data_IF_045723269124
#
_entry.id   IF_045723269124
#
_cell.length_a   1.000
_cell.length_b   1.000
_cell.length_c   1.000
_cell.angle_alpha   90.00
_cell.angle_beta   90.00
_cell.angle_gamma   90.00
#
_symmetry.space_group_name_H-M   'P 1'
#
loop_
_entity.id
_entity.type
_entity.pdbx_description
1 polymer ?
#
# COMPACT_ATOMS: atom_id res chain seq x y z
N UNK A 1 9.24 30.43 7.59
CA UNK A 1 10.26 29.77 6.71
C UNK A 1 11.54 29.34 7.93
N UNK A 2 11.47 27.96 8.48
CA UNK A 2 13.54 28.08 9.03
C UNK A 2 14.74 28.48 7.89
N UNK A 3 15.44 29.10 8.08
CA UNK A 3 16.52 29.80 7.53
C UNK A 3 17.06 28.00 6.58
N UNK A 4 17.36 28.67 4.96
CA UNK A 4 17.98 27.38 4.65
C UNK A 4 19.54 27.39 5.12
N UNK A 5 19.61 26.25 5.90
CA UNK A 5 20.98 25.63 6.08
C UNK A 5 21.74 24.86 5.23
N UNK A 6 23.25 25.47 4.88
CA UNK A 6 23.93 24.91 4.00
C UNK A 6 25.08 23.73 4.96
N UNK A 7 25.19 22.50 4.09
CA UNK A 7 25.92 21.52 4.76
C UNK A 7 26.78 20.68 3.68
N UNK A 8 27.90 20.99 4.29
CA UNK A 8 28.91 20.41 3.47
C UNK A 8 29.03 18.90 3.84
N UNK A 9 29.74 18.39 2.31
CA UNK A 9 29.38 16.56 2.60
C UNK A 9 30.63 16.36 2.00
N UNK A 10 31.25 15.39 2.76
CA UNK A 10 33.03 14.29 1.42
C UNK A 10 32.03 13.41 0.94
N UNK A 11 30.73 12.98 1.41
CA UNK A 11 30.19 11.59 0.23
C UNK A 11 29.17 12.04 0.93
N UNK A 12 27.95 11.51 -0.11
CA UNK A 12 26.49 11.36 0.13
C UNK A 12 25.58 10.39 -0.29
N UNK A 13 25.03 10.25 0.44
CA UNK A 13 24.13 8.96 0.49
C UNK A 13 22.33 8.80 0.23
N UNK A 14 21.92 8.94 -0.87
CA UNK A 14 20.43 9.02 -1.02
C UNK A 14 19.59 7.91 -0.50
N UNK A 15 18.86 7.61 0.62
CA UNK A 15 18.39 6.71 1.17
C UNK A 15 17.28 6.93 1.09
N UNK A 16 16.35 7.48 0.49
CA UNK A 16 15.25 8.43 0.92
C UNK A 16 14.19 7.60 0.66
N UNK A 17 14.49 7.01 0.45
CA UNK A 17 12.95 5.13 0.41
C UNK A 17 11.74 5.99 -0.85
N UNK A 18 10.60 5.72 -1.01
CA UNK A 18 9.63 5.57 -1.14
C UNK A 18 8.24 6.35 -0.75
N UNK A 19 7.17 6.98 -1.17
CA UNK A 19 6.29 7.33 -0.37
C UNK A 19 4.93 6.66 -1.03
N UNK A 20 4.04 6.44 -0.21
CA UNK A 20 2.76 5.97 -0.77
C UNK A 20 1.39 6.81 -0.31
N UNK A 21 -0.12 6.69 -0.73
CA UNK A 21 -0.93 7.32 -0.63
C UNK A 21 -2.13 7.13 0.58
N UNK A 22 -1.81 5.80 1.02
CA UNK A 22 -1.91 5.37 2.03
C UNK A 22 -1.06 5.42 3.21
N UNK A 23 -2.00 5.89 4.46
CA UNK A 23 -1.70 6.70 5.65
C UNK A 23 -0.94 4.80 6.65
N UNK A 24 -1.80 4.37 6.26
CA UNK A 24 -1.69 3.01 6.57
C UNK A 24 0.25 2.44 5.92
N UNK A 25 0.69 2.43 4.75
CA UNK A 25 1.48 1.63 4.13
C UNK A 25 3.29 3.22 4.50
N UNK A 26 2.71 4.15 4.68
CA UNK A 26 3.84 5.13 5.06
C UNK A 26 4.03 6.17 5.95
N UNK A 27 5.06 6.64 6.02
CA UNK A 27 5.23 7.82 6.97
C UNK A 27 5.08 9.06 6.46
N UNK A 28 3.97 9.50 6.52
CA UNK A 28 3.41 10.17 5.57
C UNK A 28 4.12 11.95 6.01
N UNK A 29 4.21 12.35 6.76
CA UNK A 29 5.05 13.25 7.76
C UNK A 29 5.82 13.19 8.83
N UNK A 30 5.52 12.66 10.40
CA UNK A 30 6.24 12.68 10.74
C UNK A 30 5.77 11.27 12.27
N UNK A 31 6.37 11.36 12.96
CA UNK A 31 6.40 9.52 13.57
C UNK A 31 4.66 9.69 15.18
N UNK A 32 4.26 11.24 15.31
CA UNK A 32 3.22 11.52 15.87
C UNK A 32 2.47 11.46 14.64
N UNK A 33 2.08 12.17 13.90
CA UNK A 33 1.24 12.18 12.61
C UNK A 33 0.64 10.63 12.46
N UNK A 34 1.68 9.81 12.18
CA UNK A 34 1.54 8.21 12.04
C UNK A 34 0.93 7.54 13.01
N UNK A 35 1.37 7.80 14.24
CA UNK A 35 0.63 7.14 15.59
C UNK A 35 -0.97 7.75 15.68
N UNK A 36 -1.17 8.68 15.61
CA UNK A 36 -2.48 9.67 15.58
C UNK A 36 -3.31 8.76 14.47
N UNK A 37 -2.86 8.56 13.12
CA UNK A 37 -3.19 7.98 12.35
C UNK A 37 -3.60 7.14 12.43
N UNK A 38 -2.79 5.82 12.46
CA UNK A 38 -2.78 4.46 12.84
C UNK A 38 -3.86 4.24 14.58
N UNK A 39 -3.97 5.18 15.55
CA UNK A 39 -4.61 5.18 16.38
C UNK A 39 -6.39 5.27 15.92
N UNK A 40 -6.77 6.07 15.44
CA UNK A 40 -8.12 6.73 14.68
C UNK A 40 -8.35 5.52 13.65
N UNK A 41 -7.49 4.98 12.70
CA UNK A 41 -8.00 3.45 12.36
C UNK A 41 -8.04 2.54 13.47
N UNK A 42 -7.59 1.98 14.10
CA UNK A 42 -7.64 1.32 15.35
C UNK A 42 -8.96 1.42 15.82
N UNK A 43 -9.33 2.43 16.12
CA UNK A 43 -10.56 2.93 16.86
C UNK A 43 -11.74 2.59 16.00
N UNK A 44 -11.60 3.07 14.64
CA UNK A 44 -12.56 3.15 14.05
C UNK A 44 -12.83 1.28 13.40
N UNK A 45 -12.16 0.44 13.37
CA UNK A 45 -12.09 -0.59 12.41
C UNK A 45 -13.22 -1.85 13.36
N UNK A 46 -13.16 -1.52 14.28
CA UNK A 46 -14.09 -2.47 15.25
C UNK A 46 -16.07 -2.48 15.18
N UNK A 47 -15.83 -0.89 14.25
CA UNK A 47 -17.53 -0.47 14.02
C UNK A 47 -17.60 -0.82 12.05
N UNK A 48 -16.52 -0.63 11.87
CA UNK A 48 -16.24 -1.26 9.86
C UNK A 48 -17.34 -2.27 9.58
N UNK A 49 -18.17 -1.92 8.92
CA UNK A 49 -18.78 -3.54 8.47
C UNK A 49 -18.51 -3.74 6.81
N UNK A 50 -17.39 -2.76 6.01
CA UNK A 50 -16.96 -3.10 4.78
C UNK A 50 -15.67 -2.61 4.85
N UNK A 51 -14.61 -3.41 4.75
CA UNK A 51 -13.49 -2.74 4.41
C UNK A 51 -12.55 -2.99 2.89
N UNK A 52 -12.23 -2.28 1.68
CA UNK A 52 -11.71 -3.07 0.93
C UNK A 52 -10.33 -2.06 0.55
N UNK A 53 -9.30 -2.93 0.05
CA UNK A 53 -8.10 -3.07 -0.16
C UNK A 53 -7.75 -3.23 -1.69
N UNK A 54 -7.57 -2.09 -2.61
CA UNK A 54 -7.09 -1.93 -3.45
C UNK A 54 -5.82 -2.18 -3.72
N UNK A 55 -5.51 -3.75 -4.26
CA UNK A 55 -4.02 -3.95 -4.52
C UNK A 55 -3.88 -5.34 -4.56
N UNK A 56 -2.97 -5.70 -5.48
CA UNK A 56 -2.48 -7.46 -5.64
C UNK A 56 -0.81 -7.54 -5.14
N UNK A 57 -0.21 -6.36 -4.51
CA UNK A 57 0.63 -6.92 -4.46
C UNK A 57 1.13 -7.57 -3.08
N UNK A 58 2.63 -7.75 -2.26
CA UNK A 58 2.66 -8.37 -1.05
C UNK A 58 1.98 -7.53 0.06
N UNK A 59 2.06 -6.04 -0.31
CA UNK A 59 1.17 -5.46 0.81
C UNK A 59 0.34 -5.53 0.83
N UNK A 60 -0.57 -5.83 -0.07
CA UNK A 60 -1.57 -5.30 0.08
C UNK A 60 -2.30 -6.89 0.64
N UNK A 61 -1.90 -7.85 0.31
CA UNK A 61 -2.42 -9.49 0.70
C UNK A 61 -1.86 -9.38 1.65
N UNK A 62 -0.31 -9.06 2.30
CA UNK A 62 -0.42 -8.67 4.08
C UNK A 62 -1.43 -7.94 4.73
N UNK A 63 -1.84 -6.92 4.06
CA UNK A 63 -2.85 -5.95 4.57
C UNK A 63 -4.30 -7.08 5.14
N UNK A 64 -4.31 -7.42 4.17
CA UNK A 64 -5.66 -7.74 3.94
C UNK A 64 -5.65 -8.81 4.96
N UNK A 65 -4.46 -10.03 4.68
CA UNK A 65 -4.80 -10.92 5.91
C UNK A 65 -4.40 -10.09 7.42
N UNK A 66 -3.79 -9.47 7.64
CA UNK A 66 -3.66 -8.67 9.41
C UNK A 66 -5.11 -8.34 9.53
N UNK A 67 -5.83 -7.96 8.52
CA UNK A 67 -7.22 -7.59 9.07
C UNK A 67 -8.14 -8.36 8.90
N UNK A 68 -7.96 -9.19 8.50
CA UNK A 68 -8.87 -10.46 8.25
C UNK A 68 -9.15 -11.48 9.90
N UNK A 69 -7.49 -11.63 9.76
CA UNK A 69 -7.40 -12.00 11.38
C UNK A 69 -7.43 -11.79 12.11
N UNK A 70 -7.24 -10.16 12.59
CA UNK A 70 -7.88 -9.39 13.54
C UNK A 70 -9.40 -9.22 14.10
N UNK A 71 -9.63 -9.05 12.40
CA UNK A 71 -11.47 -8.51 13.07
C UNK A 71 -12.21 -9.69 12.56
N UNK A 72 -11.85 -10.56 12.22
CA UNK A 72 -12.73 -12.15 11.67
C UNK A 72 -12.46 -13.23 12.50
N UNK A 73 -10.81 -13.38 12.78
CA UNK A 73 -10.06 -14.89 13.09
C UNK A 73 -10.03 -15.48 11.79
N UNK A 74 -9.61 -16.85 12.53
CA UNK A 74 -9.61 -17.93 11.34
C UNK A 74 -10.82 -19.01 11.44
N UNK A 75 -11.15 -19.45 10.31
CA UNK A 75 -12.09 -20.47 10.39
C UNK A 75 -11.44 -22.04 11.19
N UNK A 76 -12.39 -22.90 11.76
CA UNK A 76 -11.73 -23.81 12.04
C UNK A 76 -11.13 -25.18 11.32
N UNK A 77 -10.47 -26.02 11.79
CA UNK A 77 -9.34 -26.91 10.78
C UNK A 77 -10.33 -27.68 10.21
N UNK A 78 -11.97 -27.68 10.37
CA UNK A 78 -12.57 -28.57 9.22
C UNK A 78 -13.19 -27.57 8.51
N UNK A 79 -12.87 -26.62 8.15
CA UNK A 79 -13.05 -25.39 7.25
C UNK A 79 -12.30 -24.88 5.92
N UNK A 80 -12.46 -24.80 4.86
CA UNK A 80 -11.73 -23.69 4.09
C UNK A 80 -11.56 -22.64 4.02
N UNK A 81 -12.65 -21.82 4.56
CA UNK A 81 -13.17 -20.53 4.63
C UNK A 81 -13.89 -20.19 6.33
N UNK A 82 -13.88 -19.24 6.25
CA UNK A 82 -14.45 -18.04 7.14
C UNK A 82 -16.09 -17.77 6.78
N UNK A 83 -16.79 -18.18 6.97
CA UNK A 83 -18.02 -18.48 6.90
C UNK A 83 -18.99 -17.46 7.75
N UNK A 84 -19.26 -16.95 8.81
CA UNK A 84 -19.82 -16.13 9.94
C UNK A 84 -18.71 -14.70 10.06
N UNK A 85 -18.47 -14.03 9.13
CA UNK A 85 -18.03 -12.50 9.14
C UNK A 85 -17.99 -11.88 9.76
N UNK A 86 -17.55 -10.77 11.07
CA UNK A 86 -17.78 -9.90 11.64
C UNK A 86 -17.67 -8.68 10.52
N UNK A 87 -16.70 -8.72 9.86
CA UNK A 87 -16.46 -7.64 9.04
C UNK A 87 -16.01 -8.31 7.63
N UNK A 88 -16.88 -7.76 6.69
CA UNK A 88 -16.71 -8.00 5.48
C UNK A 88 -15.27 -7.53 4.32
N UNK A 89 -14.12 -8.19 4.19
CA UNK A 89 -12.84 -7.81 4.01
C UNK A 89 -12.79 -8.03 2.38
N UNK A 90 -12.58 -7.07 1.51
CA UNK A 90 -12.59 -7.32 0.14
C UNK A 90 -11.39 -6.62 -0.32
N UNK A 91 -10.31 -7.91 -1.00
CA UNK A 91 -8.95 -7.18 -1.85
C UNK A 91 -9.39 -7.55 -3.23
N UNK A 92 -9.16 -6.20 -4.28
CA UNK A 92 -9.41 -5.97 -5.48
C UNK A 92 -7.88 -5.84 -6.16
N UNK A 93 -8.00 -6.95 -6.87
CA UNK A 93 -6.84 -7.54 -7.58
C UNK A 93 -7.37 -7.67 -8.78
N UNK A 94 -6.20 -6.09 -9.72
CA UNK A 94 -6.45 -5.94 -10.96
C UNK A 94 -5.53 -6.90 -12.12
N UNK A 95 -6.42 -7.67 -12.61
CA UNK A 95 -5.71 -9.27 -13.27
C UNK A 95 -6.11 -10.33 -12.94
N UNK A 96 -5.66 -11.10 -13.56
CA UNK A 96 -6.06 -13.06 -13.19
C UNK A 96 -5.73 -13.07 -12.25
N UNK A 97 -5.27 -12.61 -10.98
CA UNK A 97 -4.86 -12.75 -9.74
C UNK A 97 -4.12 -11.96 -8.51
N UNK A 98 -3.75 -12.49 -7.45
CA UNK A 98 -2.35 -11.62 -6.57
C UNK A 98 -1.14 -12.12 -6.87
N UNK A 99 -0.41 -11.12 -5.98
CA UNK A 99 1.28 -11.62 -6.17
C UNK A 99 1.61 -11.95 -7.30
N UNK A 100 1.47 -11.16 -8.63
CA UNK A 100 1.54 -11.54 -9.78
C UNK A 100 3.12 -11.83 -10.19
N UNK A 101 4.27 -11.15 -9.53
CA UNK A 101 5.65 -11.36 -9.26
C UNK A 101 6.10 -13.11 -8.82
N UNK A 102 5.30 -13.96 -8.47
CA UNK A 102 5.44 -14.91 -7.41
C UNK A 102 4.77 -16.14 -8.56
N UNK A 103 5.12 -17.33 -8.06
CA UNK A 103 4.32 -18.64 -8.95
C UNK A 103 3.55 -18.52 -8.72
N UNK A 104 1.82 -19.21 -9.75
CA UNK A 104 0.82 -19.08 -9.47
C UNK A 104 0.48 -20.27 -8.44
N UNK A 105 1.05 -20.95 -7.85
CA UNK A 105 1.24 -22.06 -6.54
C UNK A 105 1.07 -21.29 -5.61
N UNK A 106 1.60 -20.26 -5.13
CA UNK A 106 1.89 -19.17 -3.98
C UNK A 106 1.00 -18.51 -4.16
N UNK A 107 0.52 -17.90 -4.83
CA UNK A 107 -0.67 -17.46 -5.00
C UNK A 107 -1.95 -17.30 -4.70
N UNK A 108 -2.47 -19.39 -5.05
CA UNK A 108 -3.39 -19.78 -5.09
C UNK A 108 -3.80 -20.36 -3.29
N UNK A 109 -2.26 -20.63 -2.82
CA UNK A 109 -2.62 -20.78 -1.65
C UNK A 109 -2.59 -19.51 -0.68
N UNK A 110 -1.74 -18.46 -1.28
CA UNK A 110 -2.30 -17.26 -0.35
C UNK A 110 -3.75 -16.84 -0.35
N UNK A 111 -4.48 -17.22 -1.56
CA UNK A 111 -5.83 -16.90 -1.75
C UNK A 111 -6.97 -18.06 -0.77
N UNK A 112 -6.52 -19.38 -0.38
CA UNK A 112 -6.61 -19.98 0.32
C UNK A 112 -6.90 -19.80 1.84
N UNK A 113 -5.36 -18.67 2.27
CA UNK A 113 -4.88 -18.16 3.54
C UNK A 113 -5.98 -17.28 3.81
N UNK A 114 -6.34 -16.27 2.88
CA UNK A 114 -6.94 -15.30 2.57
C UNK A 114 -8.38 -15.64 3.21
N UNK A 115 -9.34 -16.74 2.29
CA UNK A 115 -10.57 -16.88 2.31
C UNK A 115 -10.69 -18.30 4.16
N UNK A 116 -9.43 -18.57 4.37
CA UNK A 116 -10.02 -19.15 5.68
C UNK A 116 -9.88 -18.22 7.15
N UNK A 117 -8.95 -16.69 6.89
CA UNK A 117 -9.46 -16.21 7.46
C UNK A 117 -10.78 -14.43 6.95
N UNK A 118 -11.68 -15.02 6.42
CA UNK A 118 -12.96 -14.16 5.65
C UNK A 118 -12.51 -12.71 4.91
N UNK A 119 -11.61 -12.96 4.40
CA UNK A 119 -10.83 -12.16 2.90
C UNK A 119 -11.80 -12.97 1.79
N UNK A 120 -12.53 -12.07 0.93
CA UNK A 120 -12.43 -12.52 -0.41
C UNK A 120 -11.37 -11.59 -1.60
N UNK A 121 -10.80 -12.07 -2.35
CA UNK A 121 -10.16 -11.90 -3.55
C UNK A 121 -11.61 -11.33 -4.55
N UNK A 122 -11.32 -10.42 -5.40
CA UNK A 122 -12.40 -9.76 -6.40
C UNK A 122 -10.83 -9.65 -7.31
N UNK A 123 -10.55 -10.75 -7.99
CA UNK A 123 -10.14 -10.76 -8.99
C UNK A 123 -10.55 -9.86 -10.48
N UNK A 124 -9.83 -9.94 -11.38
CA UNK A 124 -10.45 -9.10 -12.62
C UNK A 124 -11.15 -7.22 -12.85
N UNK A 125 -11.06 -6.59 -11.51
CA UNK A 125 -11.29 -5.44 -11.15
C UNK A 125 -10.63 -4.36 -10.89
N UNK A 126 -10.44 -3.46 -11.89
CA UNK A 126 -9.63 -2.15 -11.66
C UNK A 126 -10.69 -0.97 -10.58
N UNK A 127 -10.02 -0.32 -9.40
CA UNK A 127 -10.88 0.72 -8.98
C UNK A 127 -11.21 1.83 -10.39
N UNK A 128 -12.12 2.68 -10.22
CA UNK A 128 -12.02 3.06 -11.65
C UNK A 128 -12.20 4.61 -11.22
N UNK A 129 -13.25 4.58 -9.76
CA UNK A 129 -13.65 6.13 -9.33
C UNK A 129 -13.87 5.84 -7.57
N UNK A 130 -13.41 6.54 -6.76
CA UNK A 130 -13.90 6.60 -5.32
C UNK A 130 -14.86 7.91 -5.11
N UNK A 131 -15.97 7.87 -4.86
CA UNK A 131 -16.85 9.02 -3.91
C UNK A 131 -16.84 8.55 -2.35
N UNK A 132 -16.55 9.71 -1.90
CA UNK A 132 -16.32 11.09 -2.08
C UNK A 132 -14.60 10.85 -2.45
N UNK A 133 -14.34 12.19 -3.45
CA UNK A 133 -13.25 12.52 -3.61
C UNK A 133 -12.06 12.14 -2.29
N UNK A 134 -10.85 11.35 -2.66
CA UNK A 134 -10.24 11.88 -1.34
C UNK A 134 -10.36 10.23 0.26
N UNK A 135 -11.02 9.51 -0.55
CA UNK A 135 -11.38 8.50 0.86
C UNK A 135 -10.09 7.68 0.97
N UNK A 136 -9.97 7.67 2.22
CA UNK A 136 -8.86 6.58 2.66
C UNK A 136 -7.50 7.09 2.67
N UNK A 137 -7.36 8.35 2.54
CA UNK A 137 -6.01 9.31 2.21
C UNK A 137 -6.14 9.95 3.88
N UNK A 138 -4.80 10.48 4.36
CA UNK A 138 -4.83 11.05 5.72
C UNK A 138 -5.84 11.87 5.72
N UNK A 139 -6.76 12.96 4.78
CA UNK A 139 -7.45 13.71 5.46
C UNK A 139 -9.07 12.81 5.56
N UNK A 140 -9.44 11.81 4.97
CA UNK A 140 -10.57 11.33 4.48
C UNK A 140 -10.97 9.99 5.31
N UNK A 141 -9.70 9.62 6.35
CA UNK A 141 -9.78 8.34 6.06
C UNK A 141 -10.12 6.80 6.47
N UNK A 142 -11.29 7.54 7.47
CA UNK A 142 -13.05 6.83 7.94
C UNK A 142 -14.21 6.78 6.85
N UNK A 143 -13.88 8.19 6.06
CA UNK A 143 -14.88 8.50 4.91
C UNK A 143 -15.43 7.31 4.17
N UNK A 144 -16.82 7.03 4.48
CA UNK A 144 -17.73 5.87 3.76
C UNK A 144 -17.64 6.65 2.26
N UNK A 145 -17.34 5.47 1.55
CA UNK A 145 -16.68 5.50 0.10
C UNK A 145 -17.99 4.56 -0.62
N UNK A 146 -17.86 5.16 -1.58
CA UNK A 146 -18.51 4.31 -2.75
C UNK A 146 -17.56 3.68 -3.73
N UNK A 147 -16.78 2.49 -3.83
CA UNK A 147 -16.02 2.38 -4.71
C UNK A 147 -16.35 1.76 -6.21
N UNK A 148 -16.37 2.04 -7.40
CA UNK A 148 -16.99 1.78 -8.38
C UNK A 148 -15.48 0.75 -9.68
N UNK A 149 -15.93 -0.35 -9.51
CA UNK A 149 -15.09 -0.73 -10.52
C UNK A 149 -15.45 -1.09 -12.21
N UNK A 150 -14.22 -1.69 -12.57
CA UNK A 150 -14.49 -1.19 -14.30
C UNK A 150 -15.57 -2.41 -14.55
N UNK A 151 -16.00 -3.19 -14.36
CA UNK A 151 -17.07 -3.88 -14.47
C UNK A 151 -18.46 -3.19 -14.22
N UNK A 152 -18.33 -1.97 -13.88
CA UNK A 152 -19.52 -0.95 -13.09
C UNK A 152 -19.91 -1.59 -12.20
N UNK A 153 -19.23 -2.51 -11.40
CA UNK A 153 -19.92 -2.99 -9.58
C UNK A 153 -19.73 -2.51 -9.21
N UNK A 154 -20.07 -1.92 -7.67
CA UNK A 154 -20.02 -0.63 -6.67
C UNK A 154 -19.51 -1.29 -5.53
N UNK A 155 -19.06 -1.16 -4.51
CA UNK A 155 -18.66 -1.73 -3.11
C UNK A 155 -18.95 -0.34 -2.52
N UNK A 156 -19.86 -0.60 -1.21
CA UNK A 156 -19.79 0.43 -0.24
C UNK A 156 -18.87 0.00 1.02
N UNK A 157 -17.91 0.99 0.98
CA UNK A 157 -16.94 0.46 2.45
C UNK A 157 -17.11 1.69 3.24
N UNK A 158 -16.39 1.21 4.46
CA UNK A 158 -15.98 2.45 6.01
C UNK A 158 -14.65 2.70 5.78
N UNK A 159 -14.17 1.60 4.88
CA UNK A 159 -11.99 1.82 4.72
C UNK A 159 -11.66 1.45 3.24
N UNK A 160 -11.52 2.55 3.20
CA UNK A 160 -10.46 2.09 1.36
C UNK A 160 -8.92 1.94 2.15
N UNK A 161 -8.61 1.25 1.64
CA UNK A 161 -6.84 0.78 1.84
C UNK A 161 -6.20 0.90 0.53
N UNK A 162 -5.84 2.06 -0.34
CA UNK A 162 -5.28 2.53 -1.56
C UNK A 162 -3.78 1.69 -1.25
N UNK A 163 -3.66 0.56 -1.32
CA UNK A 163 -2.32 -0.44 -1.77
C UNK A 163 -1.83 -0.05 -3.22
N UNK A 164 -1.76 0.95 -4.09
CA UNK A 164 -1.54 1.44 -4.94
C UNK A 164 -0.57 1.54 -4.95
N UNK A 165 0.92 1.16 -6.08
CA UNK A 165 1.63 2.22 -6.13
C UNK A 165 3.00 3.09 -4.53
N UNK A 166 4.06 2.86 -5.44
CA UNK A 166 5.00 3.48 -4.16
C UNK A 166 5.73 4.74 -5.45
N UNK A 167 5.41 6.10 -5.00
CA UNK A 167 6.77 6.67 -5.30
C UNK A 167 8.22 7.34 -4.91
N UNK A 168 9.00 7.20 -5.99
CA UNK A 168 10.64 7.13 -5.48
C UNK A 168 10.47 8.61 -4.72
N UNK A 169 10.89 8.93 -3.57
CA UNK A 169 10.95 10.08 -2.75
C UNK A 169 12.43 10.94 -3.72
N UNK A 170 12.41 11.54 -4.74
CA UNK A 170 13.36 12.15 -5.67
C UNK A 170 13.21 13.68 -6.14
N UNK A 171 12.22 14.43 -5.56
CA UNK A 171 12.24 15.55 -5.78
C UNK A 171 12.78 16.71 -5.60
N UNK A 172 14.28 16.88 -4.50
CA UNK A 172 14.94 16.83 -4.29
C UNK A 172 16.42 17.07 -5.22
N UNK A 173 16.07 15.96 -6.38
CA UNK A 173 17.65 15.61 -6.91
C UNK A 173 17.01 16.15 -8.62
N UNK A 174 17.48 17.74 -8.62
CA UNK A 174 17.61 18.78 -9.90
C UNK A 174 18.35 17.87 -11.37
N UNK A 175 19.12 17.39 -11.33
CA UNK A 175 20.19 16.70 -12.56
C UNK A 175 19.46 15.32 -13.36
N UNK A 176 18.08 15.53 -12.68
CA UNK A 176 17.64 14.51 -13.58
C UNK A 176 18.02 13.35 -13.57
N UNK A 177 18.72 12.15 -12.81
CA UNK A 177 19.14 10.95 -13.08
C UNK A 177 18.51 9.66 -12.77
N UNK A 178 17.42 9.77 -13.64
CA UNK A 178 16.33 8.70 -13.34
C UNK A 178 16.03 7.89 -14.43
N UNK A 179 15.92 6.53 -13.74
CA UNK A 179 15.52 5.74 -14.90
C UNK A 179 14.10 5.87 -15.46
N UNK A 180 13.81 4.86 -16.52
CA UNK A 180 12.47 5.11 -16.96
C UNK A 180 11.38 4.85 -16.02
N UNK A 181 11.82 4.07 -14.99
CA UNK A 181 10.83 4.19 -14.10
C UNK A 181 10.95 4.48 -12.40
N UNK A 182 11.51 6.24 -12.65
CA UNK A 182 11.66 7.07 -11.92
C UNK A 182 12.07 7.31 -10.51
N UNK A 183 12.94 6.04 -11.13
CA UNK A 183 13.87 5.65 -9.74
C UNK A 183 15.41 6.21 -9.94
N UNK A 184 16.48 6.36 -8.94
CA UNK A 184 17.72 7.11 -9.02
C UNK A 184 18.24 6.09 -10.02
N UNK A 185 19.44 6.49 -11.24
CA UNK A 185 20.13 5.54 -11.99
C UNK A 185 21.40 5.41 -11.03
N UNK A 186 22.11 4.44 -11.08
CA UNK A 186 22.75 4.16 -9.91
C UNK A 186 24.09 3.16 -11.19
N UNK A 187 25.25 3.43 -11.29
CA UNK A 187 25.88 2.05 -11.18
C UNK A 187 26.20 0.75 -10.57
N UNK A 188 25.84 -0.22 -10.78
CA UNK A 188 25.25 -1.42 -9.96
C UNK A 188 26.36 -1.66 -9.27
N UNK A 189 27.49 -1.83 -10.04
CA UNK A 189 28.41 -2.18 -9.13
C UNK A 189 28.96 -1.92 -7.74
N UNK A 190 28.70 -0.30 -7.93
CA UNK A 190 29.48 0.83 -7.10
C UNK A 190 27.90 1.89 -6.37
N UNK A 191 27.18 1.85 -6.74
CA UNK A 191 25.92 2.39 -6.43
C UNK A 191 25.92 4.00 -6.65
N UNK A 192 27.17 4.12 -7.20
CA UNK A 192 27.14 5.99 -7.30
C UNK A 192 26.16 6.37 -8.49
N UNK A 193 25.94 7.66 -8.07
CA UNK A 193 24.78 8.64 -8.68
C UNK A 193 25.87 9.37 -9.91
N UNK A 194 26.54 8.89 -10.55
CA UNK A 194 27.24 9.36 -11.60
C UNK A 194 27.10 10.67 -12.47
N UNK A 195 25.71 11.22 -12.74
CA UNK A 195 25.34 12.60 -13.12
C UNK A 195 25.43 13.84 -12.11
N UNK A 196 25.45 13.00 -10.96
CA UNK A 196 25.22 14.00 -9.76
C UNK A 196 26.05 14.58 -9.22
N UNK A 197 27.67 13.46 -8.91
CA UNK A 197 28.87 13.71 -8.28
C UNK A 197 29.71 12.21 -7.89
N UNK A 198 30.99 12.73 -7.91
CA UNK A 198 31.70 11.36 -8.06
C UNK A 198 31.72 10.75 -6.60
N UNK A 199 31.47 11.36 -5.35
CA UNK A 199 30.91 10.85 -3.88
C UNK A 199 29.49 10.62 -3.59
N UNK A 200 28.26 10.39 -4.72
CA UNK A 200 26.80 10.52 -4.75
C UNK A 200 26.44 9.07 -4.99
N UNK A 201 25.85 8.46 -3.92
CA UNK A 201 25.53 7.43 -4.02
C UNK A 201 23.78 6.63 -3.45
N UNK A 202 23.28 5.97 -4.28
CA UNK A 202 21.83 5.77 -3.84
C UNK A 202 21.96 4.36 -3.41
N UNK A 203 20.87 4.46 -2.29
CA UNK A 203 20.33 3.17 -2.22
C UNK A 203 18.76 2.50 -2.80
N UNK A 204 18.70 2.17 -4.33
CA UNK A 204 17.42 1.79 -4.73
C UNK A 204 16.81 0.69 -4.32
N UNK A 205 15.57 0.64 -3.54
CA UNK A 205 14.96 -0.61 -3.29
C UNK A 205 13.93 -0.52 -4.65
#
# INVERSE_FOLDING_TARGET
MKGAEKIGYHALVIGTGTSTQSPLLGLNRDSESLRTTLNAIRAALPNAKHVAIADRSLAGVETAGMLGECLNGCAGWLSSKLENLKVRITLVAVGSGILPVLRPAIANESEGFLAWIGVTVTQGARVVTISPPGAGTERDLMTHATVTLEDGKTLEVVLLVPAICVAPNICFIHESPFTASDSVETTVSTLRVDKVGARVYAMVI
#
